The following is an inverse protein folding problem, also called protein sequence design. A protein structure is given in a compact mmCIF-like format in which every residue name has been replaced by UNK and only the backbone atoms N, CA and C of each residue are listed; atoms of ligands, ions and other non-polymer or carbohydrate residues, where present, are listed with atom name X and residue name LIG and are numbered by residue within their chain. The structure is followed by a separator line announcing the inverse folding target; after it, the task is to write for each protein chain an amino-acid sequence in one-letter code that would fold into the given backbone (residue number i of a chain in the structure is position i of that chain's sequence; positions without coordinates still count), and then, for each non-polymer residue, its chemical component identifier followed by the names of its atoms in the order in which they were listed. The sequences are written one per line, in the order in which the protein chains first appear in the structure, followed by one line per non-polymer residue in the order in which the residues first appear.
data_IF_418637040769
#
_entry.id   IF_418637040769
#
_cell.length_a   1.000
_cell.length_b   1.000
_cell.length_c   1.000
_cell.angle_alpha   90.00
_cell.angle_beta   90.00
_cell.angle_gamma   90.00
#
_symmetry.space_group_name_H-M   'P 1'
#
loop_
_entity.id
_entity.type
_entity.pdbx_description
1 polymer ?
#
# COMPACT_ATOMS: atom_id res chain seq x y z
N UNK A 1 66.19 -25.81 47.51
CA UNK A 1 65.11 -26.80 46.45
C UNK A 1 63.87 -26.24 46.48
N UNK A 2 63.34 -25.20 45.68
CA UNK A 2 61.60 -24.87 45.49
C UNK A 2 61.32 -25.52 44.01
N UNK A 3 60.41 -26.42 43.96
CA UNK A 3 59.46 -26.74 43.10
C UNK A 3 58.76 -25.60 42.45
N UNK A 4 58.96 -25.45 41.54
CA UNK A 4 57.18 -24.31 41.20
C UNK A 4 56.49 -25.43 40.09
N UNK A 5 55.36 -25.36 40.64
CA UNK A 5 54.41 -26.10 39.81
C UNK A 5 54.03 -25.36 38.77
N UNK A 6 53.82 -25.39 37.25
CA UNK A 6 53.39 -24.60 36.09
C UNK A 6 51.83 -25.18 35.93
N UNK A 7 50.59 -24.99 36.09
CA UNK A 7 49.31 -25.07 35.89
C UNK A 7 48.86 -24.61 34.53
N UNK A 8 48.96 -25.53 33.61
CA UNK A 8 47.95 -25.15 32.52
C UNK A 8 46.81 -25.39 32.61
N UNK A 9 46.12 -23.92 32.57
CA UNK A 9 44.88 -23.45 32.10
C UNK A 9 44.56 -23.79 30.61
N UNK A 10 43.46 -25.03 30.44
CA UNK A 10 43.02 -25.14 28.85
C UNK A 10 41.49 -24.25 29.30
N UNK A 11 41.19 -23.35 28.21
CA UNK A 11 40.53 -22.89 28.09
C UNK A 11 39.71 -23.38 26.98
N UNK A 12 38.51 -24.36 27.07
CA UNK A 12 37.60 -24.81 26.27
C UNK A 12 36.75 -23.84 25.62
N UNK A 13 37.00 -22.70 24.85
CA UNK A 13 35.73 -22.31 23.59
C UNK A 13 34.83 -22.82 23.49
N UNK A 14 33.83 -22.37 24.36
CA UNK A 14 32.50 -23.39 23.95
C UNK A 14 31.99 -22.16 22.69
N UNK A 15 31.62 -22.93 21.34
CA UNK A 15 31.29 -22.61 20.61
C UNK A 15 29.67 -22.08 20.85
N UNK A 16 29.22 -20.95 20.69
CA UNK A 16 28.05 -20.72 20.40
C UNK A 16 27.62 -20.49 19.07
N UNK A 17 26.98 -22.02 19.11
CA UNK A 17 26.39 -22.11 17.69
C UNK A 17 25.16 -21.03 17.99
N UNK A 18 24.92 -20.12 17.16
CA UNK A 18 23.61 -19.16 16.99
C UNK A 18 23.00 -19.97 15.76
N UNK A 19 22.07 -20.69 16.09
CA UNK A 19 20.99 -20.91 15.43
C UNK A 19 20.63 -19.83 14.54
N UNK A 20 20.48 -19.38 13.49
CA UNK A 20 20.00 -18.36 12.91
C UNK A 20 18.75 -18.56 12.60
N UNK A 21 17.82 -18.70 13.39
CA UNK A 21 15.94 -18.77 13.62
C UNK A 21 16.09 -18.25 12.23
N UNK A 22 15.49 -19.06 11.53
CA UNK A 22 14.76 -18.23 9.96
C UNK A 22 13.82 -17.18 10.20
N UNK A 23 13.73 -15.84 9.94
CA UNK A 23 12.91 -15.30 10.33
C UNK A 23 11.64 -15.96 9.95
N UNK A 24 10.59 -15.12 10.88
CA UNK A 24 8.99 -15.34 10.59
C UNK A 24 8.43 -14.79 9.22
N UNK A 25 7.69 -15.20 8.67
CA UNK A 25 7.36 -14.90 7.22
C UNK A 25 5.49 -13.83 7.72
N UNK A 26 5.57 -12.94 7.36
CA UNK A 26 4.79 -11.81 7.61
C UNK A 26 3.64 -11.37 6.29
N UNK A 27 2.64 -12.08 6.14
CA UNK A 27 1.75 -12.68 5.19
C UNK A 27 0.86 -11.32 4.72
N UNK A 28 0.91 -10.73 3.66
CA UNK A 28 0.12 -9.28 3.39
C UNK A 28 -0.97 -10.05 2.36
N UNK A 29 -2.22 -9.89 2.78
CA UNK A 29 -3.65 -9.79 1.75
C UNK A 29 -4.39 -8.36 1.28
N UNK A 30 -4.69 -7.95 -0.04
CA UNK A 30 -6.09 -7.78 0.25
C UNK A 30 -7.24 -8.67 0.13
N UNK A 31 -8.20 -7.77 1.65
CA UNK A 31 -9.24 -8.47 2.14
C UNK A 31 -10.59 -8.82 1.17
N UNK A 32 -10.58 -7.69 0.20
CA UNK A 32 -12.04 -7.59 -0.59
C UNK A 32 -11.97 -8.23 -1.86
N UNK A 33 -10.90 -8.24 -2.83
CA UNK A 33 -10.72 -9.21 -3.48
C UNK A 33 -9.60 -10.93 -3.43
N UNK A 34 -9.19 -11.17 -2.23
CA UNK A 34 -7.94 -11.84 -1.64
C UNK A 34 -7.19 -11.97 -2.11
N UNK A 35 -6.63 -10.80 -2.84
CA UNK A 35 -5.46 -10.69 -3.54
C UNK A 35 -4.26 -10.68 -2.32
N UNK A 36 -3.33 -11.77 -3.05
CA UNK A 36 -1.90 -11.87 -2.25
C UNK A 36 -1.09 -11.22 -2.55
N UNK A 37 -0.61 -10.34 -1.77
CA UNK A 37 0.37 -8.93 -2.24
C UNK A 37 1.90 -9.85 -2.13
N UNK A 38 1.67 -10.99 -0.90
CA UNK A 38 3.73 -11.10 -0.60
C UNK A 38 3.56 -11.42 0.54
N UNK A 39 4.87 -10.69 0.82
CA UNK A 39 5.24 -10.79 2.56
C UNK A 39 6.21 -10.18 2.47
N UNK A 40 6.21 -9.39 3.93
CA UNK A 40 7.80 -9.37 4.82
C UNK A 40 8.66 -10.11 5.24
N UNK A 41 9.94 -10.62 5.35
CA UNK A 41 10.66 -11.90 6.35
C UNK A 41 11.95 -10.73 6.60
N UNK A 42 12.63 -10.65 7.57
CA UNK A 42 13.41 -9.96 7.88
C UNK A 42 13.41 -8.37 8.11
N UNK A 43 12.50 -7.67 7.82
CA UNK A 43 12.40 -6.31 7.26
C UNK A 43 13.00 -6.24 6.01
N UNK A 44 12.31 -7.37 4.96
CA UNK A 44 12.34 -7.21 3.33
C UNK A 44 10.74 -7.86 2.67
N UNK A 45 10.76 -7.06 1.52
CA UNK A 45 9.58 -7.28 0.88
C UNK A 45 9.69 -8.49 0.34
N UNK A 46 8.68 -9.30 0.15
CA UNK A 46 8.56 -10.66 -0.60
C UNK A 46 7.79 -10.71 -1.39
N UNK A 47 7.89 -10.92 -3.22
CA UNK A 47 6.93 -10.58 -3.98
C UNK A 47 6.10 -12.17 -4.06
N UNK A 48 4.86 -11.75 -4.15
CA UNK A 48 3.50 -13.22 -4.15
C UNK A 48 3.93 -14.44 -4.16
N UNK A 49 4.60 -14.62 -5.44
CA UNK A 49 5.23 -15.73 -6.37
C UNK A 49 6.29 -16.55 -5.71
N UNK A 50 6.88 -16.43 -4.81
CA UNK A 50 7.93 -16.50 -3.61
C UNK A 50 7.41 -17.18 -2.47
N UNK A 51 6.39 -15.97 -1.95
CA UNK A 51 5.88 -16.12 -0.56
C UNK A 51 4.88 -16.91 -0.83
N UNK A 52 4.28 -17.62 -1.88
CA UNK A 52 3.34 -18.25 -2.09
C UNK A 52 3.95 -20.34 -1.73
N UNK A 53 5.31 -19.91 -1.99
CA UNK A 53 5.47 -20.91 -1.46
C UNK A 53 6.41 -21.13 -0.27
N UNK A 54 6.37 -20.63 0.71
CA UNK A 54 6.34 -20.88 2.04
C UNK A 54 5.28 -20.09 2.73
N UNK A 55 4.02 -20.38 2.74
CA UNK A 55 2.96 -19.93 3.24
C UNK A 55 2.30 -20.95 3.61
N UNK A 56 1.97 -21.17 5.31
CA UNK A 56 1.83 -21.97 5.51
C UNK A 56 0.08 -22.77 5.47
N UNK A 57 -0.01 -23.73 5.46
CA UNK A 57 -1.65 -25.23 5.12
C UNK A 57 -2.74 -23.72 5.56
N UNK A 58 -2.42 -23.50 7.10
CA UNK A 58 -3.71 -22.43 7.47
C UNK A 58 -2.58 -20.99 8.71
N UNK A 59 -3.29 -19.98 8.14
CA UNK A 59 -2.36 -18.88 8.37
C UNK A 59 -3.07 -17.64 9.27
N UNK A 60 -3.51 -17.26 10.40
CA UNK A 60 -4.31 -16.51 11.35
C UNK A 60 -3.82 -14.58 10.55
N UNK A 61 -5.02 -14.21 10.39
CA UNK A 61 -4.70 -13.10 10.07
C UNK A 61 -5.08 -11.67 10.68
N UNK A 62 -4.57 -10.81 11.37
CA UNK A 62 -5.38 -9.83 11.82
C UNK A 62 -5.66 -8.83 10.50
N UNK A 63 -7.60 -8.46 10.72
CA UNK A 63 -7.79 -7.58 9.90
C UNK A 63 -7.78 -6.67 9.44
N UNK A 64 -7.46 -5.81 9.37
CA UNK A 64 -7.96 -4.02 8.93
C UNK A 64 -8.52 -3.27 8.21
N UNK A 65 -9.42 -2.07 8.84
CA UNK A 65 -10.21 -1.41 7.71
C UNK A 65 -9.12 0.24 7.60
N UNK A 66 -9.99 0.97 7.33
CA UNK A 66 -9.11 2.30 6.94
C UNK A 66 -8.77 2.93 8.34
N UNK A 67 -9.29 2.90 9.11
CA UNK A 67 -9.04 3.70 10.43
C UNK A 67 -8.92 2.85 11.73
N UNK A 68 -9.42 0.98 11.73
CA UNK A 68 -9.64 0.28 13.01
C UNK A 68 -8.74 -0.78 12.51
N UNK A 69 -8.66 -1.70 13.62
CA UNK A 69 -8.37 -3.30 13.43
C UNK A 69 -9.87 -3.82 13.74
N UNK A 70 -10.44 -4.71 12.96
CA UNK A 70 -11.36 -5.19 12.68
C UNK A 70 -11.71 -7.30 13.47
N UNK A 71 -10.51 -7.03 13.81
CA UNK A 71 -10.67 -8.94 14.53
C UNK A 71 -9.24 -9.78 13.83
N UNK A 72 -10.11 -11.04 13.82
CA UNK A 72 -9.34 -12.23 12.99
C UNK A 72 -9.82 -12.56 12.18
N UNK A 73 -9.26 -12.96 10.92
CA UNK A 73 -9.65 -14.26 10.08
C UNK A 73 -8.93 -15.26 9.96
N UNK A 74 -8.92 -16.72 9.18
CA UNK A 74 -7.96 -17.90 8.96
C UNK A 74 -8.14 -18.07 7.53
N UNK A 75 -7.16 -17.77 6.79
CA UNK A 75 -6.91 -18.41 5.48
C UNK A 75 -5.70 -19.54 5.56
N UNK A 76 -5.83 -19.85 3.90
CA UNK A 76 -5.44 -21.24 3.60
C UNK A 76 -3.52 -20.60 2.66
N UNK A 77 -3.42 -21.98 2.04
CA UNK A 77 -2.49 -21.41 0.69
C UNK A 77 -2.95 -20.27 -0.24
N UNK A 78 -2.25 -19.49 -0.72
CA UNK A 78 -2.35 -18.86 -1.60
C UNK A 78 -1.87 -20.05 -3.06
N UNK A 79 -3.02 -19.46 -3.73
CA UNK A 79 -3.36 -20.45 -5.28
C UNK A 79 -3.60 -19.23 -6.46
N UNK A 80 -2.44 -19.61 -7.33
CA UNK A 80 -2.76 -18.48 -8.43
C UNK A 80 -3.94 -19.35 -9.68
N UNK A 81 -4.61 -18.64 -10.42
CA UNK A 81 -5.87 -18.80 -10.99
C UNK A 81 -4.90 -18.90 -12.64
N UNK A 82 -5.42 -19.94 -13.10
CA UNK A 82 -5.41 -19.87 -14.76
C UNK A 82 -6.73 -18.79 -15.32
N UNK A 83 -6.09 -18.05 -16.60
CA UNK A 83 -6.95 -17.28 -17.12
C UNK A 83 -6.51 -15.58 -17.22
N UNK A 84 -7.32 -14.68 -17.14
CA UNK A 84 -6.87 -13.17 -16.93
C UNK A 84 -6.34 -12.90 -16.30
N UNK A 85 -6.05 -13.74 -14.87
CA UNK A 85 -5.18 -12.85 -14.38
C UNK A 85 -4.06 -13.81 -13.69
N UNK A 86 -3.51 -14.46 -15.09
CA UNK A 86 -2.11 -14.90 -14.43
C UNK A 86 -1.16 -14.37 -13.94
N UNK A 87 -0.52 -15.42 -12.80
CA UNK A 87 0.85 -14.86 -11.89
C UNK A 87 -0.03 -13.75 -10.92
N UNK A 88 -1.08 -13.76 -10.85
CA UNK A 88 -2.00 -13.37 -9.58
C UNK A 88 -2.23 -14.57 -8.89
N UNK A 89 -2.12 -14.61 -7.33
CA UNK A 89 -2.08 -15.59 -6.33
C UNK A 89 -3.56 -14.39 -5.51
N UNK A 90 -3.95 -15.81 -4.54
CA UNK A 90 -5.26 -15.40 -3.92
C UNK A 90 -5.48 -16.38 -2.28
N UNK A 91 -5.89 -15.29 -1.77
CA UNK A 91 -5.65 -16.58 0.00
C UNK A 91 -7.20 -16.08 0.04
N UNK A 92 -8.13 -16.90 0.25
CA UNK A 92 -9.24 -17.15 0.21
C UNK A 92 -9.44 -17.08 2.71
N UNK A 93 -10.16 -15.70 2.19
CA UNK A 93 -10.25 -15.40 3.86
C UNK A 93 -12.01 -15.45 4.24
N UNK A 94 -12.51 -16.94 4.10
CA UNK A 94 -14.18 -17.08 4.67
C UNK A 94 -14.47 -16.12 5.69
N UNK A 95 -13.75 -15.97 6.84
CA UNK A 95 -14.88 -15.47 7.94
C UNK A 95 -14.11 -14.16 7.93
N UNK A 96 -13.84 -13.28 7.08
CA UNK A 96 -13.34 -12.05 7.01
C UNK A 96 -14.81 -10.72 7.16
N UNK A 97 -14.62 -9.98 7.83
CA UNK A 97 -15.06 -8.47 7.81
C UNK A 97 -15.68 -7.97 6.82
N UNK A 98 -16.87 -7.43 6.65
CA UNK A 98 -17.22 -6.75 5.21
C UNK A 98 -16.88 -5.62 4.71
N UNK A 99 -16.25 -4.72 6.29
CA UNK A 99 -15.36 -3.89 6.11
C UNK A 99 -13.76 -3.52 5.99
N UNK A 100 -13.22 -5.03 5.89
CA UNK A 100 -12.10 -5.72 5.88
C UNK A 100 -11.28 -4.90 4.87
N UNK A 101 -9.90 -4.38 4.96
CA UNK A 101 -9.14 -4.12 3.91
C UNK A 101 -8.05 -4.56 3.32
N UNK A 102 -7.19 -4.88 4.58
CA UNK A 102 -5.97 -5.64 4.29
C UNK A 102 -6.03 -6.51 5.85
N UNK A 103 -5.17 -7.63 5.22
CA UNK A 103 -5.15 -9.01 6.21
C UNK A 103 -3.48 -8.67 6.00
N UNK A 104 -2.87 -9.08 7.97
CA UNK A 104 -1.55 -9.30 8.04
C UNK A 104 -1.50 -10.20 9.27
N UNK A 105 -0.26 -11.43 8.96
CA UNK A 105 0.16 -12.44 9.53
C UNK A 105 1.11 -11.58 10.02
N UNK A 106 1.24 -10.85 11.36
CA UNK A 106 2.30 -10.47 11.96
C UNK A 106 2.30 -10.03 13.65
N UNK A 107 3.44 -10.30 14.19
CA UNK A 107 3.02 -10.37 15.88
C UNK A 107 3.14 -8.81 16.03
N UNK A 108 3.16 -7.83 15.70
CA UNK A 108 3.01 -6.64 15.82
C UNK A 108 1.39 -6.15 15.83
N UNK A 109 1.66 -4.98 16.47
CA UNK A 109 0.17 -4.40 15.91
C UNK A 109 0.57 -3.29 14.81
N UNK A 110 0.15 -3.76 13.56
CA UNK A 110 0.26 -3.01 12.06
C UNK A 110 0.00 -1.24 12.14
N UNK A 111 -1.12 -1.07 13.55
CA UNK A 111 -2.00 0.39 13.20
C UNK A 111 -1.79 1.06 14.47
N UNK A 112 -0.31 1.26 14.45
CA UNK A 112 0.44 1.82 15.90
C UNK A 112 -0.26 2.89 16.15
N UNK A 113 -0.37 3.98 15.06
CA UNK A 113 -1.37 5.36 15.10
C UNK A 113 -2.16 5.24 14.24
N UNK A 114 -3.24 6.19 14.84
CA UNK A 114 -4.41 5.79 14.25
C UNK A 114 -4.99 7.06 13.03
N UNK A 115 -5.43 6.59 11.83
CA UNK A 115 -5.45 7.48 10.90
C UNK A 115 -6.77 8.21 11.35
N UNK A 116 -7.19 9.63 10.95
CA UNK A 116 -8.26 10.23 10.90
C UNK A 116 -8.57 11.23 9.58
N UNK A 117 -10.23 10.54 9.42
CA UNK A 117 -11.00 11.16 8.40
C UNK A 117 -10.79 12.34 8.58
N UNK A 118 -10.13 13.90 7.33
CA UNK A 118 -10.41 15.12 7.77
C UNK A 118 -11.70 15.41 6.61
N UNK A 119 -12.04 16.62 6.92
CA UNK A 119 -13.06 17.14 6.03
C UNK A 119 -12.38 17.36 4.72
N UNK A 120 -13.28 17.09 3.52
CA UNK A 120 -12.48 17.64 1.85
C UNK A 120 -13.03 18.40 1.71
N UNK A 121 -13.92 19.37 2.34
CA UNK A 121 -14.23 20.42 1.84
C UNK A 121 -13.14 21.84 2.32
N UNK A 122 -12.46 21.37 3.11
CA UNK A 122 -11.33 22.61 3.34
C UNK A 122 -10.42 23.07 2.66
N UNK A 123 -11.09 24.30 2.59
CA UNK A 123 -10.07 25.24 1.18
C UNK A 123 -8.73 25.03 1.40
N UNK A 124 -8.02 24.88 2.10
CA UNK A 124 -6.63 24.44 2.14
C UNK A 124 -6.21 23.53 1.15
N UNK A 125 -6.64 22.05 1.52
CA UNK A 125 -7.02 20.97 0.73
C UNK A 125 -7.38 21.37 -0.94
N UNK A 126 -8.20 21.67 -1.05
CA UNK A 126 -9.07 22.28 -2.49
C UNK A 126 -7.96 22.65 -3.38
N UNK A 127 -7.07 24.11 -2.49
CA UNK A 127 -6.12 25.12 -3.25
C UNK A 127 -4.58 23.86 -3.53
N UNK A 128 -4.60 23.01 -2.82
CA UNK A 128 -3.42 22.09 -2.82
C UNK A 128 -3.51 20.89 -4.04
N UNK A 129 -4.68 20.93 -4.19
CA UNK A 129 -5.29 19.94 -5.30
C UNK A 129 -5.12 20.98 -6.69
N UNK A 130 -5.65 21.88 -6.49
CA UNK A 130 -5.85 22.60 -7.68
C UNK A 130 -4.00 23.11 -7.65
N UNK A 131 -3.56 23.51 -7.52
CA UNK A 131 -2.18 24.40 -7.58
C UNK A 131 -1.72 22.65 -7.98
N UNK A 132 -1.71 21.66 -7.60
CA UNK A 132 -0.13 20.84 -8.14
C UNK A 132 -1.07 20.04 -9.39
N UNK A 133 -2.28 20.65 -9.72
CA UNK A 133 -3.20 19.91 -11.11
C UNK A 133 -2.56 21.26 -12.39
N UNK A 134 -2.25 22.28 -11.75
CA UNK A 134 -1.77 23.01 -12.50
C UNK A 134 -0.25 22.98 -12.76
N UNK A 135 0.60 22.16 -12.27
CA UNK A 135 1.75 21.47 -12.55
C UNK A 135 1.56 20.57 -13.78
N UNK A 136 0.67 19.83 -13.69
CA UNK A 136 0.50 18.92 -14.69
C UNK A 136 -0.54 19.35 -16.18
N UNK A 137 -0.49 20.72 -16.44
CA UNK A 137 -1.26 21.37 -17.50
C UNK A 137 -2.67 21.08 -17.69
N UNK A 138 -3.37 21.39 -16.32
CA UNK A 138 -4.53 21.16 -16.37
C UNK A 138 -5.01 22.74 -15.36
N UNK A 139 -5.09 23.77 -16.42
CA UNK A 139 -5.16 25.19 -15.92
C UNK A 139 -6.12 25.55 -14.60
N UNK A 140 -7.55 24.97 -15.35
CA UNK A 140 -8.63 25.62 -14.57
C UNK A 140 -9.44 23.97 -14.08
N UNK A 141 -8.78 23.25 -12.97
CA UNK A 141 -9.12 21.78 -12.91
C UNK A 141 -10.49 22.19 -12.21
N UNK A 142 -11.49 21.52 -12.23
CA UNK A 142 -12.55 20.99 -11.53
C UNK A 142 -12.38 20.23 -10.35
N UNK A 143 -11.94 20.47 -8.86
CA UNK A 143 -11.41 19.58 -8.07
C UNK A 143 -12.41 18.73 -7.25
N UNK A 144 -12.19 17.45 -7.57
CA UNK A 144 -12.84 16.38 -6.46
C UNK A 144 -11.98 16.13 -5.59
N UNK A 145 -12.24 16.04 -4.35
CA UNK A 145 -11.41 15.25 -3.14
C UNK A 145 -12.62 14.10 -2.78
N UNK A 146 -11.87 13.17 -3.00
CA UNK A 146 -12.55 12.03 -2.62
C UNK A 146 -12.68 11.58 -0.88
N UNK A 147 -11.21 11.57 -0.35
CA UNK A 147 -10.92 11.76 0.99
C UNK A 147 -9.55 12.26 1.39
N UNK A 148 -9.53 12.78 3.00
CA UNK A 148 -8.69 13.10 3.08
C UNK A 148 -7.97 12.16 4.57
N UNK A 149 -6.76 11.88 4.72
CA UNK A 149 -5.92 11.23 6.23
C UNK A 149 -5.98 11.55 6.29
N UNK A 150 -5.53 11.79 7.83
CA UNK A 150 -4.06 12.82 8.69
C UNK A 150 -4.01 11.48 9.40
N UNK A 151 -2.53 11.07 9.42
CA UNK A 151 -2.01 9.99 10.12
C UNK A 151 -0.24 10.74 10.98
N UNK A 152 0.26 10.47 11.60
CA UNK A 152 1.57 10.12 11.33
C UNK A 152 2.61 8.98 11.44
N UNK A 153 2.95 9.33 9.77
CA UNK A 153 3.53 7.78 9.30
C UNK A 153 4.77 7.61 9.82
N UNK A 154 5.52 8.02 10.22
CA UNK A 154 7.01 7.72 10.48
C UNK A 154 7.61 7.98 11.97
N UNK A 155 5.76 8.39 13.29
CA UNK A 155 6.30 8.33 14.55
C UNK A 155 6.81 9.60 14.92
N UNK A 156 6.90 10.16 14.38
CA UNK A 156 8.01 11.67 14.57
C UNK A 156 7.12 13.24 15.74
N UNK A 157 5.34 12.50 15.82
CA UNK A 157 4.26 13.14 16.29
C UNK A 157 3.35 14.11 15.14
N UNK A 158 3.57 14.65 14.23
CA UNK A 158 3.82 15.89 13.36
C UNK A 158 2.66 14.70 12.39
N UNK A 159 1.44 15.25 11.94
CA UNK A 159 0.49 14.19 11.05
C UNK A 159 1.05 14.62 9.61
N UNK A 160 1.58 13.39 9.04
CA UNK A 160 0.76 13.38 7.78
C UNK A 160 -0.48 13.97 6.88
N UNK A 161 -0.30 14.33 5.85
CA UNK A 161 -1.81 14.17 4.92
C UNK A 161 -1.98 13.83 3.61
N UNK A 162 -2.91 12.28 3.58
CA UNK A 162 -2.90 11.90 2.75
C UNK A 162 -4.20 12.40 2.09
N UNK A 163 -4.31 12.88 0.30
CA UNK A 163 -5.61 13.48 -0.11
C UNK A 163 -5.54 12.73 -1.47
N UNK A 164 -6.45 11.75 -1.74
CA UNK A 164 -7.16 11.17 -2.77
C UNK A 164 -8.06 12.44 -3.75
N UNK A 165 -8.37 12.07 -4.79
CA UNK A 165 -8.48 12.93 -5.62
C UNK A 165 -8.89 12.40 -6.62
N UNK A 166 -9.97 12.71 -7.45
CA UNK A 166 -10.43 11.88 -9.33
C UNK A 166 -11.78 12.93 -9.70
N UNK A 167 -11.83 13.28 -10.62
CA UNK A 167 -12.79 13.97 -11.72
C UNK A 167 -13.40 13.16 -12.42
N UNK A 168 -13.13 12.02 -12.72
CA UNK A 168 -13.75 11.23 -14.10
C UNK A 168 -14.85 10.42 -13.96
N UNK A 169 -15.35 10.26 -12.55
CA UNK A 169 -16.58 9.63 -12.54
C UNK A 169 -17.88 9.78 -13.17
N UNK A 170 -18.27 8.32 -13.85
CA UNK A 170 -19.64 9.14 -14.36
C UNK A 170 -21.26 9.24 -13.01
N UNK A 171 -22.26 9.38 -13.54
CA UNK A 171 -22.74 9.16 -12.70
C UNK A 171 -23.31 8.09 -12.30
N UNK A 172 -23.02 6.99 -12.60
CA UNK A 172 -23.34 5.61 -11.78
C UNK A 172 -21.98 5.29 -11.12
N UNK A 173 -21.20 6.31 -10.73
CA UNK A 173 -20.03 6.06 -10.05
C UNK A 173 -18.90 5.24 -11.11
N UNK A 174 -18.91 4.40 -12.33
CA UNK A 174 -18.12 3.99 -13.30
C UNK A 174 -17.11 4.77 -13.52
N UNK A 175 -15.51 3.81 -13.86
CA UNK A 175 -14.58 4.84 -14.40
C UNK A 175 -14.95 4.81 -15.67
N UNK A 176 -14.50 5.85 -16.60
CA UNK A 176 -14.91 5.78 -18.01
C UNK A 176 -13.66 5.02 -18.61
N UNK A 177 -14.33 4.33 -19.81
CA UNK A 177 -13.24 3.63 -20.77
C UNK A 177 -12.16 4.23 -21.18
N UNK A 178 -12.61 5.43 -21.56
CA UNK A 178 -11.18 6.61 -21.60
C UNK A 178 -11.14 7.91 -21.29
N UNK A 179 -10.22 8.51 -20.80
CA UNK A 179 -9.80 9.83 -19.87
C UNK A 179 -10.24 10.69 -20.95
N UNK A 180 -11.66 11.84 -20.29
CA UNK A 180 -11.92 12.61 -20.36
C UNK A 180 -11.05 14.52 -20.26
N UNK A 181 -11.28 15.21 -21.08
CA UNK A 181 -10.30 16.37 -20.76
C UNK A 181 -10.15 17.07 -19.66
N UNK A 182 -8.77 17.35 -19.46
CA UNK A 182 -8.83 17.78 -17.74
C UNK A 182 -9.11 17.16 -17.05
N UNK A 183 -9.24 15.63 -17.20
CA UNK A 183 -9.39 14.79 -16.20
C UNK A 183 -8.33 13.67 -15.48
N UNK A 184 -8.45 13.73 -14.02
CA UNK A 184 -7.14 13.10 -13.21
C UNK A 184 -7.88 12.48 -12.28
N UNK A 185 -6.93 11.39 -11.68
CA UNK A 185 -7.18 10.68 -9.97
C UNK A 185 -5.33 10.56 -9.50
N UNK A 186 -5.69 10.96 -8.48
CA UNK A 186 -4.23 10.82 -7.62
C UNK A 186 -4.41 10.68 -6.46
N UNK A 187 -3.43 10.28 -5.71
CA UNK A 187 -3.31 10.54 -4.05
C UNK A 187 -1.83 11.59 -3.81
N UNK A 188 -1.69 12.12 -3.13
CA UNK A 188 -0.96 13.65 -2.93
C UNK A 188 -0.68 12.86 -1.28
N UNK A 189 0.67 13.11 -1.18
CA UNK A 189 1.17 13.09 0.47
C UNK A 189 1.59 14.52 0.51
N UNK A 190 1.16 15.10 1.82
CA UNK A 190 1.78 16.27 2.03
C UNK A 190 2.42 16.04 3.30
N UNK A 191 3.51 16.94 3.68
CA UNK A 191 4.10 17.13 5.53
C UNK A 191 4.96 18.55 5.28
N UNK A 192 4.46 18.77 6.66
CA UNK A 192 5.61 19.82 7.44
C UNK A 192 7.12 19.32 7.34
N UNK A 193 7.84 20.44 6.94
CA UNK A 193 9.45 19.81 7.23
C UNK A 193 9.59 21.35 7.07
N UNK A 194 10.41 21.33 8.54
CA UNK A 194 10.86 22.92 8.98
C UNK A 194 10.66 24.14 8.68
N UNK A 195 8.92 23.48 9.01
CA UNK A 195 7.78 24.86 9.06
C UNK A 195 7.78 25.02 7.35
N UNK A 196 7.34 24.32 6.58
CA UNK A 196 7.15 24.67 4.82
C UNK A 196 6.41 22.89 4.62
N UNK A 197 5.42 23.62 3.91
CA UNK A 197 4.53 21.86 3.62
C UNK A 197 5.00 21.37 2.00
N UNK A 198 6.05 20.54 1.89
CA UNK A 198 5.96 19.66 1.22
C UNK A 198 4.88 18.75 0.80
N UNK A 199 4.78 18.66 -0.77
CA UNK A 199 3.74 17.76 -1.33
C UNK A 199 4.30 16.73 -2.01
N UNK A 200 3.93 15.51 -2.24
CA UNK A 200 4.81 14.25 -2.90
C UNK A 200 3.30 13.39 -3.72
N UNK A 201 3.54 13.27 -5.28
CA UNK A 201 2.54 12.64 -5.44
C UNK A 201 3.45 10.88 -5.65
N UNK A 202 2.04 10.31 -4.68
CA UNK A 202 2.29 8.97 -4.58
C UNK A 202 1.78 8.06 -5.40
N UNK A 203 0.49 8.37 -6.35
CA UNK A 203 0.28 7.64 -7.63
C UNK A 203 -0.77 9.08 -8.32
N UNK A 204 -0.86 8.20 -9.83
CA UNK A 204 -2.23 9.68 -10.30
C UNK A 204 -1.24 9.31 -11.80
N UNK A 205 -2.81 9.72 -12.34
CA UNK A 205 -2.50 9.87 -13.62
C UNK A 205 -3.48 11.17 -14.56
N UNK A 206 -2.90 11.89 -15.39
CA UNK A 206 -3.20 13.37 -16.02
C UNK A 206 -3.59 13.34 -16.83
N UNK A 207 -4.74 13.86 -17.73
CA UNK A 207 -5.13 13.86 -18.93
C UNK A 207 -5.67 15.05 -19.40
N UNK A 208 -4.87 16.27 -19.77
CA UNK A 208 -5.05 17.88 -19.89
C UNK A 208 -5.64 17.46 -21.52
N UNK A 209 -5.52 16.56 -22.16
CA UNK A 209 -6.63 16.52 -23.45
C UNK A 209 -7.19 15.11 -23.69
N UNK A 210 -8.59 14.97 -23.68
CA UNK A 210 -8.95 13.54 -23.80
C UNK A 210 -7.82 13.18 -24.82
N UNK A 211 -8.22 11.65 -24.65
CA UNK A 211 -7.90 10.90 -25.70
C UNK A 211 -8.47 10.77 -27.38
N UNK A 212 -7.44 10.57 -27.77
CA UNK A 212 -7.78 10.54 -29.15
C UNK A 212 -7.97 9.61 -29.70
N UNK A 213 -9.41 9.98 -30.42
CA UNK A 213 -10.85 9.00 -30.78
C UNK A 213 -10.09 8.13 -31.99
N UNK A 214 -9.14 8.13 -32.90
CA UNK A 214 -8.28 8.12 -33.94
C UNK A 214 -7.50 7.10 -33.51
N UNK A 215 -6.55 6.88 -32.20
CA UNK A 215 -5.83 5.62 -31.12
C UNK A 215 -6.92 4.77 -30.92
N UNK A 216 -7.87 5.09 -30.57
CA UNK A 216 -9.01 4.03 -30.14
C UNK A 216 -9.41 3.06 -31.25
N UNK A 217 -9.56 3.64 -32.63
CA UNK A 217 -10.04 3.29 -33.98
C UNK A 217 -8.96 2.42 -34.49
N UNK A 218 -7.34 2.37 -33.99
CA UNK A 218 -6.31 1.77 -33.85
C UNK A 218 -6.06 0.78 -32.92
N UNK A 219 -7.01 0.70 -32.08
CA UNK A 219 -7.13 -0.68 -30.69
C UNK A 219 -6.26 -0.44 -30.12
N UNK A 220 -5.70 0.87 -29.88
CA UNK A 220 -5.27 1.36 -28.51
C UNK A 220 -6.34 1.99 -27.62
N UNK A 221 -5.86 1.57 -26.03
CA UNK A 221 -6.37 2.00 -25.17
C UNK A 221 -6.24 2.94 -23.71
N UNK A 222 -6.69 3.59 -23.55
CA UNK A 222 -6.10 4.73 -22.41
C UNK A 222 -7.23 4.58 -21.39
N UNK A 223 -6.85 3.23 -20.93
CA UNK A 223 -8.07 2.82 -19.48
C UNK A 223 -7.61 3.73 -18.24
N UNK A 224 -8.01 5.25 -17.85
CA UNK A 224 -8.21 5.82 -16.71
C UNK A 224 -8.03 4.88 -15.17
N UNK A 225 -7.47 4.96 -14.54
CA UNK A 225 -7.18 4.57 -12.99
C UNK A 225 -7.55 5.63 -12.30
N UNK A 226 -8.54 5.19 -11.27
CA UNK A 226 -9.28 5.91 -9.96
C UNK A 226 -8.15 5.62 -8.68
N UNK A 227 -7.92 6.67 -7.70
CA UNK A 227 -6.36 5.87 -7.18
C UNK A 227 -7.29 6.36 -5.92
N UNK A 228 -6.73 5.78 -4.63
CA UNK A 228 -7.72 5.97 -3.49
C UNK A 228 -6.86 5.30 -2.25
N UNK A 229 -6.37 5.90 -1.60
CA UNK A 229 -5.66 5.19 -0.49
C UNK A 229 -7.04 4.69 0.94
N UNK A 230 -6.78 3.30 0.94
CA UNK A 230 -7.34 2.54 1.01
C UNK A 230 -6.98 2.02 2.70
N UNK A 231 -5.73 2.01 2.92
CA UNK A 231 -5.42 1.82 3.77
C UNK A 231 -3.95 2.76 4.58
N UNK A 232 -3.74 2.81 6.13
CA UNK A 232 -2.07 3.33 6.64
C UNK A 232 -1.60 2.18 7.53
N UNK A 233 -0.56 1.46 7.37
CA UNK A 233 -0.28 0.42 8.39
C UNK A 233 1.19 0.05 8.00
N UNK A 234 1.77 -0.53 9.33
CA UNK A 234 3.07 -0.51 9.12
C UNK A 234 3.35 -2.55 8.65
N UNK A 235 3.49 -2.31 7.67
CA UNK A 235 3.80 -4.00 7.00
C UNK A 235 4.69 -5.13 7.27
N UNK A 236 5.83 -3.98 7.68
CA UNK A 236 7.26 -4.56 7.46
C UNK A 236 7.67 -4.73 8.98
N UNK A 237 7.04 -3.90 9.73
CA UNK A 237 7.40 -4.42 11.61
C UNK A 237 8.67 -2.98 11.88
N UNK A 238 8.65 -2.11 11.19
CA UNK A 238 9.90 -1.21 11.07
C UNK A 238 9.73 0.24 12.04
N UNK A 239 8.04 0.26 12.22
CA UNK A 239 7.61 1.47 13.27
C UNK A 239 6.96 2.30 12.47
N UNK A 240 7.34 2.49 10.85
CA UNK A 240 6.43 3.62 10.16
C UNK A 240 5.82 2.53 9.52
N UNK A 241 4.82 3.44 9.27
CA UNK A 241 3.59 3.39 8.16
C UNK A 241 3.17 3.32 6.70
N UNK A 242 3.17 1.78 6.16
CA UNK A 242 3.01 2.14 4.61
C UNK A 242 1.64 2.88 4.12
N UNK A 243 1.50 3.23 2.74
CA UNK A 243 0.49 3.77 2.28
C UNK A 243 0.29 2.86 1.11
N UNK A 244 -1.26 2.23 1.67
CA UNK A 244 -1.72 1.75 0.58
C UNK A 244 -2.73 1.93 -0.43
N UNK A 245 -2.22 2.11 -1.62
CA UNK A 245 -3.03 2.67 -2.57
C UNK A 245 -4.23 1.64 -3.68
N UNK A 246 -5.81 1.38 -3.67
CA UNK A 246 -6.10 0.79 -4.74
C UNK A 246 -6.32 1.89 -5.73
N UNK A 247 -6.81 1.08 -6.48
CA UNK A 247 -6.94 1.73 -7.77
C UNK A 247 -8.27 0.72 -8.84
N UNK A 248 -8.76 1.67 -9.20
CA UNK A 248 -9.11 0.59 -10.58
C UNK A 248 -9.98 0.91 -11.59
N UNK A 249 -9.91 0.60 -12.84
CA UNK A 249 -10.78 0.86 -14.16
C UNK A 249 -11.72 0.38 -14.57
N UNK A 250 -12.22 0.54 -15.78
CA UNK A 250 -13.70 0.05 -15.69
C UNK A 250 -13.28 -1.79 -16.34
N UNK A 251 -12.04 -2.32 -16.31
CA UNK A 251 -12.58 -4.03 -16.35
C UNK A 251 -11.53 -4.69 -15.29
N UNK A 252 -11.37 -4.10 -13.97
CA UNK A 252 -10.33 -4.37 -13.22
C UNK A 252 -9.57 -3.68 -12.22
N UNK A 253 -9.25 -4.16 -10.85
CA UNK A 253 -8.70 -3.69 -10.02
C UNK A 253 -7.16 -3.97 -9.79
N UNK A 254 -6.67 -3.13 -8.79
CA UNK A 254 -5.00 -3.54 -8.02
C UNK A 254 -4.66 -2.56 -7.34
N UNK A 255 -3.89 -3.30 -6.35
CA UNK A 255 -3.54 -2.73 -5.31
C UNK A 255 -2.01 -2.49 -5.03
N UNK A 256 -1.79 -1.24 -4.59
CA UNK A 256 -0.06 -0.93 -4.23
C UNK A 256 0.30 -0.57 -3.18
N UNK A 257 1.11 -1.46 -2.40
CA UNK A 257 1.65 -0.85 -1.25
C UNK A 257 3.03 0.16 -1.19
N UNK A 258 3.23 1.00 -1.22
CA UNK A 258 4.26 2.21 -0.71
C UNK A 258 4.67 2.62 0.30
N UNK A 259 5.97 2.35 0.37
CA UNK A 259 6.86 2.30 1.42
C UNK A 259 6.92 3.83 1.82
N UNK A 260 6.43 4.53 3.01
CA UNK A 260 6.75 5.69 2.99
C UNK A 260 7.98 5.94 3.36
N UNK A 261 8.80 7.25 2.50
CA UNK A 261 9.63 8.22 2.62
C UNK A 261 9.82 9.41 2.31
N UNK A 262 10.35 10.41 3.26
CA UNK A 262 9.98 11.26 3.05
C UNK A 262 10.53 12.59 2.07
N UNK A 263 11.31 11.81 1.33
CA UNK A 263 11.77 12.59 -0.09
C UNK A 263 10.97 11.91 -1.05
N UNK A 264 10.31 10.58 -1.27
CA UNK A 264 9.79 9.65 -2.24
C UNK A 264 9.64 8.68 -1.79
N UNK A 265 8.30 8.24 -1.80
CA UNK A 265 7.76 6.62 -1.77
C UNK A 265 7.55 6.30 -2.44
N UNK A 266 8.10 4.61 -2.47
CA UNK A 266 8.53 3.68 -3.38
C UNK A 266 7.65 2.47 -2.95
N UNK A 267 6.87 2.00 -4.72
CA UNK A 267 6.07 1.16 -4.99
C UNK A 267 7.34 -0.02 -4.46
N UNK A 268 6.72 -0.82 -3.68
CA UNK A 268 7.29 -2.19 -2.67
C UNK A 268 6.56 -3.73 -3.79
N UNK A 269 5.29 -3.57 -3.35
CA UNK A 269 4.30 -4.67 -3.61
C UNK A 269 3.34 -4.04 -4.46
N UNK A 270 2.64 -4.83 -5.63
CA UNK A 270 1.66 -4.69 -6.19
C UNK A 270 0.77 -5.85 -6.89
N UNK A 271 -0.35 -5.81 -6.68
CA UNK A 271 -1.11 -7.28 -6.88
C UNK A 271 -2.67 -6.17 -8.06
N UNK A 272 -2.62 -7.24 -8.28
CA UNK A 272 -4.12 -7.19 -9.26
C UNK A 272 -4.72 -7.83 -10.60
N UNK A 273 -5.89 -7.48 -11.01
CA UNK A 273 -6.50 -8.95 -12.07
C UNK A 273 -7.39 -7.77 -12.39
N UNK A 274 -6.72 -8.35 -14.34
CA UNK A 274 -7.72 -7.26 -14.95
C UNK A 274 -7.89 -7.70 -16.26
N UNK A 275 -8.55 -7.77 -17.28
CA UNK A 275 -8.88 -8.24 -18.68
C UNK A 275 -8.05 -7.11 -19.72
#
# INVERSE_FOLDING_TARGET
STFAANAIVLLTACGICTSAVAGELHVIVEVQSDYFFGATKDGKWIKADEAARLLPDETTYRIYGLTESLGEAKGGKAKSEDGPCEGTFFVALPDKPENGVIALAAPWNALPRKPRIADSTQQVYIDAVRDFLKTKAIPEPKVKIDNILRVDLDGDGEDEVLISATNYFRKDESVPMRSPAASYSMVLLRRVNAGKVETQLIAGEFYPKAYPKAAQEEGRFDAPNAYKVIATLDLNGDGKMEVIVGSHYYEGDMATIYQYDPKKAEAVLSVGCGA
#
